data_IF_215037871177
#
_entry.id   IF_215037871177
#
_cell.length_a   1.000
_cell.length_b   1.000
_cell.length_c   1.000
_cell.angle_alpha   90.00
_cell.angle_beta   90.00
_cell.angle_gamma   90.00
#
_symmetry.space_group_name_H-M   'P 1'
#
loop_
_entity.id
_entity.type
_entity.pdbx_description
1 polymer ?
#
# COMPACT_ATOMS: atom_id res chain seq x y z
N UNK A 1 -3.10 8.22 45.10
CA UNK A 1 -4.81 7.89 44.31
C UNK A 1 -4.72 9.35 42.70
N UNK A 2 -3.66 10.06 42.93
CA UNK A 2 -3.59 10.79 41.54
C UNK A 2 -2.87 10.23 40.42
N UNK A 3 -1.84 9.09 40.89
CA UNK A 3 -1.73 8.19 40.13
C UNK A 3 -2.07 7.02 39.32
N UNK A 4 -2.84 6.71 39.99
CA UNK A 4 -4.00 5.63 39.32
C UNK A 4 -5.04 6.02 38.41
N UNK A 5 -5.07 7.00 38.15
CA UNK A 5 -5.95 7.94 37.19
C UNK A 5 -5.16 8.54 35.77
N UNK A 6 -4.32 8.56 36.06
CA UNK A 6 -3.30 8.90 34.94
C UNK A 6 -3.60 7.62 34.23
N UNK A 7 -3.24 6.77 35.09
CA UNK A 7 -2.89 5.27 34.41
C UNK A 7 -3.66 4.87 33.79
N UNK A 8 -5.03 4.40 34.17
CA UNK A 8 -6.10 4.31 33.70
C UNK A 8 -6.81 5.10 32.35
N UNK A 9 -6.07 6.05 32.62
CA UNK A 9 -6.56 7.22 30.87
C UNK A 9 -5.78 7.04 29.70
N UNK A 10 -4.55 6.80 30.33
CA UNK A 10 -3.12 6.33 29.26
C UNK A 10 -3.82 4.62 28.57
N UNK A 11 -4.19 3.90 29.64
CA UNK A 11 -4.45 2.63 29.24
C UNK A 11 -5.76 2.72 28.09
N UNK A 12 -6.81 3.23 28.54
CA UNK A 12 -7.88 3.42 27.41
C UNK A 12 -7.98 4.34 26.58
N UNK A 13 -6.54 5.39 26.46
CA UNK A 13 -6.40 6.15 25.02
C UNK A 13 -5.45 4.75 24.24
N UNK A 14 -4.84 3.93 24.79
CA UNK A 14 -4.25 2.81 24.15
C UNK A 14 -5.03 1.85 23.33
N UNK A 15 -6.24 1.69 23.98
CA UNK A 15 -6.83 0.35 23.89
C UNK A 15 -7.83 1.17 22.35
N UNK A 16 -8.11 2.62 22.49
CA UNK A 16 -8.98 3.47 21.39
C UNK A 16 -8.54 3.25 20.30
N UNK A 17 -6.84 3.40 20.32
CA UNK A 17 -5.78 3.48 19.33
C UNK A 17 -5.90 2.59 18.32
N UNK A 18 -5.54 1.29 19.28
CA UNK A 18 -5.44 0.26 18.58
C UNK A 18 -6.44 -0.31 18.17
N UNK A 19 -8.01 -0.45 18.27
CA UNK A 19 -8.67 -0.68 17.70
C UNK A 19 -9.52 0.56 16.20
N UNK A 20 -8.55 1.42 16.08
CA UNK A 20 -8.99 2.28 14.70
C UNK A 20 -7.69 1.57 13.60
N UNK A 21 -6.78 0.77 14.37
CA UNK A 21 -5.32 0.30 13.52
C UNK A 21 -5.53 -0.58 12.10
N UNK A 22 -6.37 -1.14 12.39
CA UNK A 22 -6.37 -2.46 11.38
C UNK A 22 -8.17 -2.72 10.94
N UNK A 23 -9.10 -1.70 10.66
CA UNK A 23 -10.45 -1.69 10.36
C UNK A 23 -10.45 -1.55 8.99
N UNK A 24 -10.75 -3.02 8.45
CA UNK A 24 -11.07 -3.00 6.72
C UNK A 24 -12.28 -3.58 6.34
N UNK A 25 -13.41 -2.86 5.57
CA UNK A 25 -14.55 -3.10 5.34
C UNK A 25 -14.58 -3.42 3.50
N UNK A 26 -15.14 -4.13 3.32
CA UNK A 26 -15.13 -4.59 1.74
C UNK A 26 -13.96 -4.85 1.28
N UNK A 27 -12.94 -5.20 1.38
CA UNK A 27 -11.66 -5.39 1.02
C UNK A 27 -11.43 -6.69 0.27
N UNK A 28 -11.78 -6.04 -1.47
CA UNK A 28 -11.25 -7.42 -1.98
C UNK A 28 -10.09 -7.36 -2.94
N UNK A 29 -9.34 -8.35 -3.05
CA UNK A 29 -8.03 -8.19 -3.63
C UNK A 29 -8.13 -9.55 -5.19
N UNK A 30 -7.32 -9.01 -5.65
CA UNK A 30 -6.71 -9.88 -6.99
C UNK A 30 -5.43 -10.18 -7.86
N UNK A 31 -4.92 -10.99 -7.66
CA UNK A 31 -3.72 -11.34 -7.65
C UNK A 31 -3.29 -12.09 -8.71
N UNK A 32 -2.19 -11.47 -9.70
CA UNK A 32 -1.68 -12.67 -10.49
C UNK A 32 -0.17 -12.12 -10.64
N UNK A 33 0.17 -12.77 -11.90
CA UNK A 33 1.86 -12.67 -11.86
C UNK A 33 2.42 -11.57 -12.12
N UNK A 34 1.68 -10.68 -12.68
CA UNK A 34 2.21 -8.97 -13.03
C UNK A 34 1.31 -8.26 -12.88
N UNK A 35 -0.13 -8.53 -11.92
CA UNK A 35 -0.62 -7.49 -11.92
C UNK A 35 -1.58 -7.72 -9.97
N UNK A 36 -1.59 -6.87 -9.50
CA UNK A 36 -2.53 -6.88 -8.24
C UNK A 36 -3.35 -5.79 -8.56
N UNK A 37 -4.98 -6.01 -7.91
CA UNK A 37 -5.98 -4.98 -7.79
C UNK A 37 -6.31 -4.97 -6.19
N UNK A 38 -6.85 -3.64 -5.81
CA UNK A 38 -7.72 -4.20 -4.85
C UNK A 38 -8.54 -2.67 -4.91
N UNK A 39 -9.76 -3.51 -4.32
CA UNK A 39 -11.15 -2.47 -4.40
C UNK A 39 -11.18 -2.54 -2.53
N UNK A 40 -12.21 -1.45 -2.28
CA UNK A 40 -12.23 -1.39 -0.92
C UNK A 40 -13.16 -0.32 -0.82
N UNK A 41 -14.20 -0.61 0.44
CA UNK A 41 -14.91 0.60 1.31
C UNK A 41 -14.33 1.07 2.40
N UNK A 42 -13.35 0.50 2.77
CA UNK A 42 -13.06 1.22 4.31
C UNK A 42 -11.17 0.37 4.10
N UNK A 43 -9.93 0.80 4.05
CA UNK A 43 -9.06 0.30 4.23
C UNK A 43 -8.13 1.37 4.97
N UNK A 44 -8.06 0.52 6.02
CA UNK A 44 -7.34 1.63 7.28
C UNK A 44 -6.47 0.52 7.95
N UNK A 45 -5.01 -0.31 7.36
CA UNK A 45 -4.11 -1.04 7.77
C UNK A 45 -3.19 -1.17 6.34
N UNK A 46 -2.23 -2.30 6.06
CA UNK A 46 -1.60 -2.79 5.22
C UNK A 46 -1.43 -3.88 4.83
N UNK A 47 -0.97 -3.65 3.46
CA UNK A 47 -0.93 -5.10 2.36
C UNK A 47 0.13 -4.62 1.69
N UNK A 48 0.72 -6.40 1.03
CA UNK A 48 1.67 -5.98 0.78
C UNK A 48 2.00 -7.18 -0.60
N UNK A 49 2.39 -7.46 -1.37
CA UNK A 49 2.50 -8.14 -2.43
C UNK A 49 4.16 -7.87 -2.89
N UNK A 50 4.98 -9.40 -3.40
CA UNK A 50 6.11 -9.60 -4.08
C UNK A 50 5.65 -9.60 -5.40
N UNK A 51 6.65 -8.94 -6.20
CA UNK A 51 6.56 -9.00 -7.95
C UNK A 51 8.23 -9.38 -8.15
N UNK A 52 8.53 -10.05 -8.98
CA UNK A 52 9.69 -10.27 -10.10
C UNK A 52 9.53 -8.97 -10.96
N UNK A 53 11.31 -8.37 -11.11
CA UNK A 53 10.76 -7.66 -12.10
C UNK A 53 12.50 -7.68 -12.72
N UNK A 54 12.41 -7.28 -13.71
CA UNK A 54 13.61 -7.46 -14.76
C UNK A 54 14.13 -5.69 -14.97
N UNK A 55 15.54 -5.33 -14.57
CA UNK A 55 15.68 -4.17 -15.51
C UNK A 55 15.16 -3.73 -16.64
N UNK A 56 14.30 -2.66 -16.89
CA UNK A 56 13.77 -2.90 -18.20
C UNK A 56 12.46 -2.30 -17.94
N UNK A 57 12.15 -3.43 -16.92
CA UNK A 57 10.51 -3.27 -16.63
C UNK A 57 9.91 -2.23 -15.79
N UNK A 58 8.52 -1.72 -15.86
CA UNK A 58 7.80 -0.56 -15.40
C UNK A 58 6.80 -1.57 -14.37
N UNK A 59 6.31 -0.28 -13.63
CA UNK A 59 5.53 -0.71 -12.46
C UNK A 59 4.70 0.28 -13.27
N UNK A 60 2.93 0.14 -13.56
CA UNK A 60 2.46 1.18 -14.44
C UNK A 60 1.04 1.01 -12.77
N UNK A 61 0.67 2.51 -12.06
CA UNK A 61 -0.12 2.10 -11.18
C UNK A 61 -0.88 3.42 -11.35
N UNK A 62 -2.37 2.49 -10.99
CA UNK A 62 -3.55 3.83 -11.07
C UNK A 62 -4.73 3.26 -9.71
N UNK A 63 -4.41 4.53 -9.02
CA UNK A 63 -5.41 4.38 -7.86
C UNK A 63 -6.41 5.68 -7.98
N UNK A 64 -7.61 5.16 -7.62
CA UNK A 64 -8.64 6.39 -7.25
C UNK A 64 -9.38 5.99 -6.03
N UNK A 65 -9.20 6.97 -5.42
CA UNK A 65 -10.02 6.88 -3.88
C UNK A 65 -10.88 8.58 -3.57
N UNK A 66 -12.33 7.88 -3.40
CA UNK A 66 -13.14 8.73 -3.31
C UNK A 66 -12.87 9.26 -1.63
N UNK A 67 -12.16 8.55 -0.79
CA UNK A 67 -12.05 8.72 0.42
C UNK A 67 -10.74 8.82 0.85
N UNK A 68 -10.07 9.45 2.03
CA UNK A 68 -8.23 8.71 2.34
C UNK A 68 -7.48 8.63 1.18
N UNK A 69 -6.48 8.19 2.08
CA UNK A 69 -5.60 8.08 0.85
C UNK A 69 -4.99 6.90 1.16
N UNK A 70 -3.97 6.13 0.50
CA UNK A 70 -2.66 5.39 0.32
C UNK A 70 -1.58 6.09 0.58
N UNK A 71 -0.68 4.80 1.31
CA UNK A 71 0.78 5.51 1.20
C UNK A 71 1.57 4.00 0.74
N UNK A 72 2.17 4.31 -0.67
CA UNK A 72 2.39 3.27 -1.49
C UNK A 72 4.32 3.28 -1.46
N UNK A 73 4.85 2.08 -0.77
CA UNK A 73 6.64 1.66 -0.76
C UNK A 73 6.49 0.87 -1.61
N UNK A 74 7.89 1.00 -2.98
CA UNK A 74 8.02 -0.35 -3.67
C UNK A 74 9.73 -0.39 -3.53
N UNK A 75 10.37 -0.83 -3.42
CA UNK A 75 11.53 -1.49 -2.10
C UNK A 75 11.86 -2.96 -3.01
N UNK A 76 13.36 -3.25 -3.17
CA UNK A 76 13.73 -4.90 -2.81
C UNK A 76 14.15 -4.48 -1.20
N UNK A 77 14.14 -5.93 -1.29
CA UNK A 77 14.61 -5.96 0.60
C UNK A 77 16.18 -5.68 0.85
N UNK A 78 16.17 -4.63 1.77
CA UNK A 78 17.50 -4.09 2.10
C UNK A 78 18.36 -3.21 1.66
N UNK A 79 17.39 -2.32 0.07
CA UNK A 79 17.41 -1.41 -0.38
C UNK A 79 16.55 -0.43 0.18
N UNK A 80 17.01 1.41 -0.76
CA UNK A 80 16.00 2.03 -0.90
C UNK A 80 15.19 1.97 -1.31
N UNK A 81 13.70 2.18 -0.98
CA UNK A 81 12.39 2.47 -1.85
C UNK A 81 12.93 3.02 -3.13
N UNK A 82 12.24 2.48 -4.15
CA UNK A 82 12.25 3.28 -5.60
C UNK A 82 11.48 3.39 -6.04
N UNK A 83 10.14 3.52 -5.11
CA UNK A 83 8.83 4.57 -4.95
C UNK A 83 8.75 4.56 -3.41
N UNK A 84 8.16 5.70 -2.96
CA UNK A 84 7.63 6.05 -1.97
C UNK A 84 6.50 7.60 -1.94
N UNK A 85 5.43 6.99 -1.54
CA UNK A 85 4.72 8.22 -1.14
C UNK A 85 3.21 8.19 -0.91
N UNK A 86 2.50 9.16 -0.89
CA UNK A 86 0.81 9.46 -0.87
C UNK A 86 0.51 9.19 -1.96
N UNK A 87 -0.73 8.77 -1.94
CA UNK A 87 -1.65 9.02 -3.66
C UNK A 87 -2.84 8.89 -2.90
N UNK A 88 -3.53 10.01 -3.74
CA UNK A 88 -5.23 9.81 -3.48
C UNK A 88 -5.87 9.58 -5.11
N UNK A 89 -5.72 10.37 -6.00
CA UNK A 89 -5.95 9.65 -7.45
C UNK A 89 -5.21 9.99 -8.42
N UNK A 90 -4.73 9.02 -9.08
CA UNK A 90 -3.02 8.89 -9.83
C UNK A 90 -3.17 7.91 -10.54
N UNK A 91 -2.54 8.11 -11.91
CA UNK A 91 -1.87 7.12 -12.47
C UNK A 91 -0.21 7.78 -12.87
N UNK A 92 0.46 6.91 -13.04
CA UNK A 92 1.85 7.09 -12.89
C UNK A 92 2.54 5.76 -13.38
N UNK A 93 3.98 5.66 -13.61
CA UNK A 93 4.60 4.01 -13.97
C UNK A 93 5.63 4.80 -12.92
N UNK A 94 6.45 3.44 -12.39
CA UNK A 94 7.86 3.41 -11.86
C UNK A 94 8.83 2.39 -12.77
N UNK A 95 9.95 3.44 -12.91
CA UNK A 95 10.59 2.39 -13.70
C UNK A 95 12.03 1.42 -13.10
N UNK A 96 11.86 0.06 -13.50
CA UNK A 96 12.84 -0.51 -12.45
C UNK A 96 14.15 -0.68 -13.33
N UNK A 97 15.17 -0.70 -12.82
CA UNK A 97 16.65 -0.39 -12.96
C UNK A 97 17.31 -1.74 -12.85
N UNK A 98 16.78 -2.74 -11.67
CA UNK A 98 17.84 -3.27 -11.25
C UNK A 98 16.87 -4.49 -11.12
N UNK A 99 17.22 -5.84 -11.98
CA UNK A 99 16.57 -6.92 -11.78
C UNK A 99 16.66 -8.04 -10.26
N UNK A 100 15.11 -7.78 -9.90
CA UNK A 100 15.33 -8.69 -8.40
C UNK A 100 13.20 -8.63 -8.00
N UNK A 101 13.41 -9.10 -6.89
CA UNK A 101 12.34 -9.08 -6.30
C UNK A 101 11.81 -7.96 -5.46
N UNK A 102 10.83 -7.69 -5.95
CA UNK A 102 9.75 -6.00 -5.20
C UNK A 102 9.01 -6.39 -4.13
N UNK A 103 9.04 -5.48 -3.31
CA UNK A 103 8.25 -5.52 -2.17
C UNK A 103 7.08 -4.57 -2.26
N UNK A 104 5.86 -4.32 -2.60
CA UNK A 104 4.53 -3.62 -3.22
C UNK A 104 4.16 -3.58 -1.81
N UNK A 105 4.32 -2.40 -0.73
CA UNK A 105 3.84 -2.05 0.65
C UNK A 105 2.42 -0.95 -0.13
N UNK A 106 1.26 -1.16 0.43
CA UNK A 106 0.51 -0.39 0.69
C UNK A 106 -0.37 -0.19 1.95
N UNK A 107 -0.29 0.96 2.88
CA UNK A 107 -0.88 1.65 3.73
C UNK A 107 -2.15 2.26 3.63
N UNK A 108 -3.29 1.96 3.50
CA UNK A 108 -4.62 2.62 3.92
C UNK A 108 -4.66 3.46 4.90
N UNK A 109 -4.97 4.64 4.27
CA UNK A 109 -5.24 5.45 5.77
C UNK A 109 -6.76 5.90 5.02
N UNK A 110 -7.54 5.28 6.17
CA UNK A 110 -9.47 5.75 6.01
C UNK A 110 -9.54 5.13 4.31
N UNK A 111 -9.23 4.59 3.81
CA UNK A 111 -9.18 5.02 2.19
C UNK A 111 -10.41 4.09 1.55
N UNK A 112 -10.93 5.06 0.44
CA UNK A 112 -12.16 4.08 -0.06
C UNK A 112 -11.63 4.15 -1.48
N UNK A 113 -12.08 3.20 -2.62
CA UNK A 113 -11.68 3.31 -3.72
C UNK A 113 -10.99 1.99 -4.53
N UNK A 114 -10.55 2.20 -4.92
CA UNK A 114 -9.50 1.19 -5.84
C UNK A 114 -7.58 1.98 -6.07
N UNK A 115 -7.15 0.50 -6.07
CA UNK A 115 -5.61 0.40 -6.10
C UNK A 115 -5.51 -0.98 -6.92
N UNK A 116 -4.49 -0.20 -7.94
CA UNK A 116 -3.94 -1.43 -9.24
C UNK A 116 -2.70 -0.89 -9.54
N UNK A 117 -1.63 -2.53 -9.62
CA UNK A 117 -0.54 -2.24 -9.96
C UNK A 117 0.17 -3.54 -10.86
N UNK A 118 0.56 -2.83 -11.75
CA UNK A 118 0.58 -4.11 -13.17
C UNK A 118 1.95 -3.70 -13.63
N UNK A 119 2.89 -5.06 -13.55
CA UNK A 119 4.40 -4.91 -14.41
C UNK A 119 4.34 -5.35 -15.43
N UNK A 120 4.54 -3.96 -16.68
CA UNK A 120 4.85 -4.06 -17.79
C UNK A 120 6.61 -4.21 -18.08
N UNK A 121 6.47 -5.01 -19.21
CA UNK A 121 7.69 -5.20 -20.13
C UNK A 121 7.81 -3.77 -21.17
N UNK A 122 9.07 -3.12 -20.95
CA UNK A 122 9.15 -1.66 -21.68
C UNK A 122 9.72 -2.39 -23.48
N UNK A 123 9.91 -3.51 -23.13
CA UNK A 123 10.16 -4.09 -24.31
C UNK A 123 9.24 -4.90 -25.44
N UNK A 124 7.99 -4.57 -24.68
CA UNK A 124 6.60 -5.82 -25.37
C UNK A 124 6.04 -4.88 -25.92
N UNK A 125 6.24 -3.69 -25.55
CA UNK A 125 4.91 -2.45 -26.41
C UNK A 125 5.80 -2.15 -27.82
N UNK A 126 7.18 -2.80 -28.24
CA UNK A 126 7.49 -2.12 -29.59
C UNK A 126 7.16 -3.36 -30.10
#
# INVERSE_FOLDING_TARGET
MRRFFVCIAAALVMLLSACEMNVNVGVTTMRSDDKWTMTYALFNSSKEENFYAESGDVFVIKTENSEGKIYLTIKMKNSDPVYEGNIESDEFTVNITESGRYTVRVEGEKAKGKFEIEKSSKNAEN
#
